data_IF_013502188153
#
_entry.id   IF_013502188153
#
_cell.length_a   1.000
_cell.length_b   1.000
_cell.length_c   1.000
_cell.angle_alpha   90.00
_cell.angle_beta   90.00
_cell.angle_gamma   90.00
#
_symmetry.space_group_name_H-M   'P 1'
#
loop_
_entity.id
_entity.type
_entity.pdbx_description
1 polymer ?
#
# COMPACT_ATOMS: atom_id res chain seq x y z
N UNK A 1 -2.21 -20.34 16.44
CA UNK A 1 -3.63 -20.47 15.62
C UNK A 1 -3.52 -18.99 15.02
N UNK A 2 -4.27 -19.25 13.95
CA UNK A 2 -4.14 -17.92 13.30
C UNK A 2 -5.24 -17.41 13.54
N UNK A 3 -5.07 -15.78 13.57
CA UNK A 3 -5.76 -14.94 14.71
C UNK A 3 -7.01 -14.73 13.39
N UNK A 4 -8.17 -15.11 13.32
CA UNK A 4 -9.13 -14.85 12.70
C UNK A 4 -9.75 -13.61 12.48
N UNK A 5 -8.96 -12.85 13.01
CA UNK A 5 -9.19 -11.11 13.44
C UNK A 5 -8.34 -9.96 12.74
N UNK A 6 -7.28 -10.57 11.48
CA UNK A 6 -6.52 -9.71 11.00
C UNK A 6 -7.27 -9.18 9.83
N UNK A 7 -7.28 -7.89 9.52
CA UNK A 7 -7.58 -7.11 8.63
C UNK A 7 -6.18 -6.80 7.79
N UNK A 8 -6.67 -7.37 6.38
CA UNK A 8 -5.71 -6.81 5.19
C UNK A 8 -5.52 -5.64 4.55
N UNK A 9 -4.65 -4.82 4.25
CA UNK A 9 -5.24 -3.85 3.70
C UNK A 9 -3.66 -4.30 2.33
N UNK A 10 -4.55 -4.18 1.02
CA UNK A 10 -3.69 -3.87 -0.37
C UNK A 10 -3.64 -2.33 -1.03
N UNK A 11 -2.82 -1.75 -0.83
CA UNK A 11 -2.84 -0.42 -1.67
C UNK A 11 -2.01 0.09 -3.17
N UNK A 12 -2.67 0.69 -3.90
CA UNK A 12 -1.85 0.94 -4.95
C UNK A 12 -1.41 2.85 -5.25
N UNK A 13 -1.45 3.01 -6.32
CA UNK A 13 -1.24 4.14 -6.59
C UNK A 13 -0.36 4.87 -7.72
N UNK A 14 -0.67 6.01 -8.67
CA UNK A 14 0.22 6.22 -9.49
C UNK A 14 -0.25 7.34 -10.03
N UNK A 15 0.16 7.78 -11.18
CA UNK A 15 -0.18 9.05 -11.77
C UNK A 15 0.41 8.69 -13.53
N UNK A 16 -0.60 9.11 -14.00
CA UNK A 16 -0.50 9.44 -15.75
C UNK A 16 -0.65 10.73 -16.29
N UNK A 17 -0.46 11.04 -17.58
CA UNK A 17 -0.24 11.71 -18.11
C UNK A 17 0.98 12.62 -18.66
N UNK A 18 0.91 13.35 -19.98
CA UNK A 18 2.45 13.88 -20.49
C UNK A 18 2.87 15.00 -20.41
N UNK A 19 4.06 14.97 -20.22
CA UNK A 19 5.39 15.95 -19.55
C UNK A 19 4.49 17.28 -19.73
N UNK A 20 3.77 17.43 -20.41
CA UNK A 20 3.24 18.79 -20.98
C UNK A 20 1.60 19.43 -20.78
N UNK A 21 0.93 18.47 -19.99
CA UNK A 21 -0.06 18.53 -19.50
C UNK A 21 -0.32 18.24 -17.66
N UNK A 22 -1.01 19.00 -16.97
CA UNK A 22 -1.34 18.46 -15.92
C UNK A 22 -1.47 16.90 -15.51
N UNK A 23 -0.46 16.42 -14.92
CA UNK A 23 -0.91 14.70 -14.39
C UNK A 23 -1.83 14.67 -13.74
N UNK A 24 -2.35 13.12 -13.79
CA UNK A 24 -3.54 12.95 -13.45
C UNK A 24 -3.03 12.04 -12.27
N UNK A 25 -3.39 11.74 -10.93
CA UNK A 25 -3.31 10.64 -10.03
C UNK A 25 -4.53 9.77 -9.64
N UNK A 26 -3.98 8.67 -9.23
CA UNK A 26 -5.28 7.65 -9.22
C UNK A 26 -4.59 6.76 -8.00
N UNK A 27 -5.46 6.52 -6.80
CA UNK A 27 -5.38 5.78 -5.90
C UNK A 27 -6.18 4.58 -5.41
N UNK A 28 -6.06 3.59 -5.03
CA UNK A 28 -6.89 2.40 -4.91
C UNK A 28 -6.81 1.53 -3.38
N UNK A 29 -7.32 1.10 -2.80
CA UNK A 29 -7.36 0.44 -1.40
C UNK A 29 -8.30 -0.49 -1.42
N UNK A 30 -8.19 -1.87 -1.02
CA UNK A 30 -8.57 -3.07 -0.50
C UNK A 30 -8.72 -3.37 0.86
N UNK A 31 -9.42 -3.41 1.23
CA UNK A 31 -9.68 -3.62 3.18
C UNK A 31 -10.38 -5.21 3.08
N UNK A 32 -9.66 -6.11 3.52
CA UNK A 32 -10.61 -7.49 4.26
C UNK A 32 -10.31 -7.38 5.58
N UNK A 33 -11.72 -7.74 5.82
CA UNK A 33 -12.44 -8.14 7.33
C UNK A 33 -12.16 -9.84 7.60
N UNK A 34 -11.60 -10.31 8.07
CA UNK A 34 -11.57 -11.39 8.47
C UNK A 34 -11.09 -12.06 7.45
N UNK A 35 -10.37 -13.77 7.90
CA UNK A 35 -9.59 -14.68 6.70
C UNK A 35 -9.95 -14.70 5.22
N UNK A 36 -9.44 -14.27 4.62
CA UNK A 36 -9.64 -14.25 2.95
C UNK A 36 -10.64 -13.36 2.23
N UNK A 37 -11.09 -12.14 3.36
CA UNK A 37 -12.28 -11.61 3.39
C UNK A 37 -13.09 -12.14 3.23
N UNK A 38 -13.47 -12.94 3.99
CA UNK A 38 -14.83 -14.13 4.24
C UNK A 38 -15.80 -13.48 5.29
N UNK A 39 -15.47 -11.98 6.30
CA UNK A 39 -16.37 -11.40 6.71
C UNK A 39 -16.76 -10.55 6.24
N UNK A 40 -15.90 -9.63 5.39
CA UNK A 40 -16.09 -8.39 4.32
C UNK A 40 -15.28 -8.08 3.27
N UNK A 41 -15.29 -7.88 2.30
CA UNK A 41 -14.59 -6.40 1.69
C UNK A 41 -15.06 -5.08 1.44
N UNK A 42 -14.30 -4.47 1.59
CA UNK A 42 -14.41 -2.78 1.48
C UNK A 42 -13.45 -2.02 0.14
N UNK A 43 -14.01 -1.99 -0.95
CA UNK A 43 -13.29 -1.28 -2.00
C UNK A 43 -13.09 0.50 -1.81
N UNK A 44 -11.87 0.87 -1.80
CA UNK A 44 -11.78 2.49 -2.13
C UNK A 44 -11.00 3.12 -3.25
N UNK A 45 -11.24 4.32 -3.74
CA UNK A 45 -10.78 4.69 -4.82
C UNK A 45 -10.82 6.14 -4.63
N UNK A 46 -10.06 6.85 -5.27
CA UNK A 46 -10.03 8.34 -5.55
C UNK A 46 -8.62 8.78 -6.64
N UNK A 47 -8.91 10.38 -6.74
CA UNK A 47 -8.01 10.82 -7.53
C UNK A 47 -7.76 12.38 -7.17
N UNK A 48 -6.82 12.98 -8.00
CA UNK A 48 -6.04 14.23 -7.41
C UNK A 48 -5.09 14.71 -8.62
N UNK A 49 -5.31 15.60 -9.45
CA UNK A 49 -4.68 16.82 -10.55
C UNK A 49 -3.23 17.06 -9.54
N UNK A 50 -2.32 17.16 -10.22
CA UNK A 50 -1.33 17.39 -10.46
C UNK A 50 -0.60 16.92 -8.96
N UNK A 51 0.02 15.64 -8.71
CA UNK A 51 0.11 14.97 -7.84
C UNK A 51 1.55 14.15 -8.00
N UNK A 52 2.04 13.02 -6.86
CA UNK A 52 3.28 12.57 -7.27
C UNK A 52 3.15 10.68 -7.58
N UNK A 53 3.35 9.76 -7.47
CA UNK A 53 3.22 8.26 -7.70
C UNK A 53 3.37 8.40 -5.83
N UNK A 54 4.30 9.06 -5.38
CA UNK A 54 4.55 8.27 -3.59
C UNK A 54 3.03 8.96 -2.85
N UNK A 55 2.79 10.45 -3.37
CA UNK A 55 1.82 10.86 -2.65
C UNK A 55 0.58 10.00 -3.00
N UNK A 56 0.31 9.36 -3.93
CA UNK A 56 -1.39 8.67 -4.56
C UNK A 56 -0.92 6.87 -3.63
N UNK A 57 0.44 7.29 -3.35
CA UNK A 57 0.33 5.70 -2.75
C UNK A 57 0.46 5.83 -1.37
N UNK A 58 0.93 6.56 -0.71
CA UNK A 58 0.86 7.35 0.86
C UNK A 58 -0.65 7.55 1.18
N UNK A 59 -1.79 8.16 -0.16
CA UNK A 59 -3.24 8.68 0.35
C UNK A 59 -3.89 7.29 -0.05
N UNK A 60 -3.42 6.64 -0.20
CA UNK A 60 -4.17 4.92 -0.44
C UNK A 60 -4.47 4.34 0.75
N UNK A 61 -3.25 4.63 0.85
CA UNK A 61 -2.91 4.20 2.79
C UNK A 61 -3.31 4.78 3.37
N UNK A 62 -3.43 6.14 3.77
CA UNK A 62 -4.13 6.96 4.75
C UNK A 62 -5.55 6.59 4.79
N UNK A 63 -6.09 6.75 3.38
CA UNK A 63 -7.74 6.83 3.15
C UNK A 63 -7.91 4.95 3.75
N UNK A 64 -7.21 4.25 3.55
CA UNK A 64 -7.81 2.87 4.07
C UNK A 64 -7.63 2.59 5.84
N UNK A 65 -7.09 3.53 6.27
CA UNK A 65 -6.55 3.44 7.39
C UNK A 65 -7.94 4.54 8.06
N UNK A 66 -8.68 5.69 7.63
CA UNK A 66 -9.67 6.02 7.84
C UNK A 66 -10.59 5.15 7.79
N UNK A 67 -11.02 4.39 6.76
CA UNK A 67 -11.84 3.37 6.75
C UNK A 67 -12.23 3.01 8.01
N UNK A 68 -11.19 2.52 9.10
CA UNK A 68 -11.03 1.19 10.14
C UNK A 68 -12.01 2.43 11.27
N UNK A 69 -13.03 1.78 11.90
CA UNK A 69 -13.92 2.81 12.66
C UNK A 69 -12.88 1.94 14.06
N UNK A 70 -12.81 1.24 14.28
CA UNK A 70 -12.26 0.78 15.61
C UNK A 70 -10.74 0.27 15.69
N UNK A 71 -10.26 1.20 16.84
CA UNK A 71 -9.25 1.09 17.54
C UNK A 71 -8.13 -0.72 17.83
N UNK A 72 -7.31 -0.67 17.98
CA UNK A 72 -6.56 -1.96 18.41
C UNK A 72 -6.70 -3.27 17.64
N UNK A 73 -6.86 -2.95 16.23
CA UNK A 73 -7.00 -3.77 14.92
C UNK A 73 -5.62 -4.43 14.94
N UNK A 74 -5.21 -5.61 14.67
CA UNK A 74 -3.94 -6.26 13.74
C UNK A 74 -3.92 -6.28 12.38
N UNK A 75 -3.48 -5.66 11.59
CA UNK A 75 -2.96 -4.73 10.14
C UNK A 75 -2.27 -5.51 9.40
N UNK A 76 -2.04 -6.21 8.48
CA UNK A 76 -1.39 -6.22 7.41
C UNK A 76 -1.34 -5.69 6.21
N UNK A 77 -0.33 -4.40 6.10
CA UNK A 77 -0.29 -3.98 4.71
C UNK A 77 0.03 -4.47 3.41
N UNK A 78 -0.36 -4.25 2.50
CA UNK A 78 0.64 -5.27 0.91
C UNK A 78 0.72 -3.84 0.22
N UNK A 79 1.65 -3.32 -0.25
CA UNK A 79 2.04 -2.58 -1.14
C UNK A 79 3.19 -3.06 -1.98
N UNK A 80 2.97 -2.44 -3.16
CA UNK A 80 4.43 -2.72 -4.30
C UNK A 80 5.51 -1.47 -4.16
N UNK A 81 5.37 -0.14 -3.37
CA UNK A 81 5.53 0.80 -3.25
C UNK A 81 6.65 0.43 -2.16
N UNK A 82 8.61 0.43 -2.49
CA UNK A 82 9.55 0.00 -1.98
C UNK A 82 9.73 1.00 -1.44
N UNK A 83 9.81 2.41 -1.66
CA UNK A 83 9.91 3.14 -0.80
C UNK A 83 8.97 3.52 0.27
N UNK A 84 8.01 3.14 0.48
CA UNK A 84 6.59 3.14 1.38
C UNK A 84 7.16 2.27 2.60
N UNK A 85 7.11 0.60 2.24
CA UNK A 85 7.22 -0.34 2.88
C UNK A 85 8.71 -0.45 3.33
N UNK A 86 9.96 0.43 2.86
CA UNK A 86 11.34 0.99 3.33
C UNK A 86 10.91 1.88 4.76
N UNK A 87 10.35 2.76 4.69
CA UNK A 87 10.16 4.02 5.34
C UNK A 87 9.46 3.57 6.41
N UNK A 88 9.06 2.36 6.32
CA UNK A 88 8.15 1.94 7.43
C UNK A 88 8.74 0.75 8.23
N UNK A 89 9.25 0.10 7.63
CA UNK A 89 9.68 -1.31 8.11
C UNK A 89 11.53 -0.99 8.76
N UNK A 90 11.84 0.46 8.16
CA UNK A 90 13.26 0.94 8.60
C UNK A 90 13.16 1.99 9.77
N UNK A 91 11.61 2.27 9.67
CA UNK A 91 11.17 3.40 10.91
C UNK A 91 12.13 4.29 10.71
N UNK A 92 12.11 4.98 9.93
CA UNK A 92 12.73 6.55 8.71
C UNK A 92 12.35 7.65 9.63
N UNK A 93 10.90 7.67 10.00
CA UNK A 93 9.79 8.84 10.37
C UNK A 93 10.36 8.55 11.85
N UNK A 94 11.24 8.03 12.64
CA UNK A 94 11.86 8.45 14.14
C UNK A 94 12.57 8.83 13.98
N UNK A 95 13.50 9.11 13.24
CA UNK A 95 14.71 10.14 13.14
C UNK A 95 14.02 11.60 12.71
N UNK A 96 13.30 11.37 11.61
CA UNK A 96 12.26 13.15 11.03
C UNK A 96 11.70 13.54 12.15
N UNK A 97 10.69 12.44 12.60
CA UNK A 97 10.33 13.68 14.09
C UNK A 97 11.75 13.95 15.10
N UNK A 98 12.46 13.43 15.31
CA UNK A 98 13.43 14.06 15.85
C UNK A 98 14.36 15.45 15.47
N UNK A 99 14.79 15.62 14.42
CA UNK A 99 15.09 16.22 13.25
C UNK A 99 14.59 17.36 12.59
N UNK A 100 13.37 17.60 13.32
CA UNK A 100 12.20 18.63 12.36
C UNK A 100 12.09 18.02 10.79
N UNK A 101 12.12 16.88 10.36
CA UNK A 101 11.92 16.27 9.37
C UNK A 101 12.74 16.88 8.49
N UNK A 102 14.12 16.40 8.61
CA UNK A 102 14.81 16.24 7.20
C UNK A 102 15.87 15.51 6.94
N UNK A 103 16.07 14.86 5.35
CA UNK A 103 16.78 14.32 5.21
C UNK A 103 17.84 14.04 5.30
N UNK A 104 18.95 13.16 5.32
CA UNK A 104 20.41 13.25 5.60
C UNK A 104 21.06 14.03 4.78
N UNK A 105 20.49 14.79 3.98
CA UNK A 105 21.25 15.78 3.00
C UNK A 105 20.75 17.21 3.78
N UNK A 106 19.67 17.17 4.69
CA UNK A 106 19.52 18.19 5.42
C UNK A 106 18.06 19.17 4.53
N UNK A 107 18.15 18.12 3.54
CA UNK A 107 16.50 18.63 2.82
C UNK A 107 14.98 18.14 3.55
N UNK A 108 14.35 19.66 3.52
CA UNK A 108 12.78 19.23 4.04
C UNK A 108 12.52 17.69 3.26
N UNK A 109 12.09 16.75 4.40
CA UNK A 109 11.24 15.59 3.82
C UNK A 109 9.74 15.94 2.95
N UNK A 110 9.67 14.99 1.86
CA UNK A 110 8.85 15.08 0.85
C UNK A 110 7.46 14.25 1.62
N UNK A 111 6.05 15.14 1.24
CA UNK A 111 4.98 14.32 1.84
C UNK A 111 5.05 14.66 3.43
N UNK A 112 5.54 15.54 4.21
CA UNK A 112 5.19 15.57 5.69
C UNK A 112 3.71 15.49 5.93
N UNK A 113 3.33 16.45 4.94
CA UNK A 113 1.83 16.48 5.49
C UNK A 113 1.00 15.11 5.40
N UNK A 114 1.41 14.24 4.81
CA UNK A 114 0.85 13.00 4.54
C UNK A 114 1.46 11.98 5.99
N UNK A 115 2.71 11.98 5.99
CA UNK A 115 3.52 11.34 7.15
C UNK A 115 2.71 11.43 8.42
N UNK A 116 2.67 12.91 8.96
CA UNK A 116 1.96 13.40 10.07
C UNK A 116 0.71 12.60 10.21
N UNK A 117 0.00 12.63 8.78
CA UNK A 117 -1.34 12.08 8.91
C UNK A 117 -1.87 10.50 9.36
N UNK A 118 -0.37 9.58 8.83
CA UNK A 118 -0.26 8.23 8.34
C UNK A 118 -0.06 8.06 9.91
N UNK A 119 1.34 8.69 10.78
CA UNK A 119 1.75 8.37 12.12
C UNK A 119 1.35 7.38 13.19
N UNK A 120 0.19 8.76 13.49
CA UNK A 120 -1.06 8.43 14.66
C UNK A 120 -1.55 7.13 14.05
N UNK A 121 -1.95 6.34 13.32
CA UNK A 121 -2.31 5.19 13.16
C UNK A 121 -1.38 4.07 13.86
N UNK A 122 -0.36 4.51 13.68
CA UNK A 122 0.76 2.65 14.01
C UNK A 122 0.43 3.05 15.86
N UNK A 123 0.05 4.01 16.17
CA UNK A 123 -0.21 3.82 17.58
C UNK A 123 -1.61 3.39 18.04
N UNK A 124 -2.31 2.94 17.20
CA UNK A 124 -4.06 2.39 17.30
C UNK A 124 -4.30 1.45 17.26
N UNK A 125 -3.35 0.62 16.23
CA UNK A 125 -3.23 -0.69 15.67
C UNK A 125 -1.88 -1.26 15.75
N UNK A 126 -1.63 -2.52 15.58
CA UNK A 126 -0.57 -3.27 15.36
C UNK A 126 -0.46 -3.40 13.63
N UNK A 127 0.36 -2.72 13.61
CA UNK A 127 0.64 -2.91 11.87
C UNK A 127 1.78 -3.65 11.40
N UNK A 128 1.91 -4.61 10.72
CA UNK A 128 2.78 -4.85 10.07
C UNK A 128 3.09 -4.66 8.38
N UNK A 129 4.14 -4.60 7.42
CA UNK A 129 3.92 -3.96 6.36
C UNK A 129 4.99 -5.02 5.42
N UNK A 130 3.97 -5.25 4.25
CA UNK A 130 4.71 -6.51 3.45
C UNK A 130 4.70 -6.05 2.50
N UNK A 131 5.86 -6.02 1.41
CA UNK A 131 6.13 -5.46 0.20
C UNK A 131 6.18 -6.76 -1.04
N UNK A 132 4.98 -6.40 -2.02
CA UNK A 132 4.87 -7.39 -2.98
C UNK A 132 5.62 -6.92 -4.49
N UNK A 133 5.05 -7.28 -5.38
CA UNK A 133 5.51 -7.17 -7.13
C UNK A 133 4.30 -6.34 -7.45
N UNK A 134 4.57 -5.17 -7.86
CA UNK A 134 3.28 -4.57 -8.92
C UNK A 134 3.14 -5.72 -10.46
N UNK A 135 1.85 -5.00 -11.22
CA UNK A 135 1.67 -5.39 -12.19
C UNK A 135 2.02 -6.96 -12.68
N UNK A 136 1.63 -8.48 -11.71
CA UNK A 136 1.91 -9.37 -12.11
C UNK A 136 0.62 -9.79 -13.17
N UNK A 137 1.04 -9.93 -14.49
CA UNK A 137 0.07 -11.03 -15.38
C UNK A 137 0.01 -12.75 -14.75
N UNK A 138 -1.13 -12.77 -13.57
CA UNK A 138 -1.61 -14.19 -13.39
C UNK A 138 -1.99 -14.80 -14.06
N UNK A 139 -2.42 -14.56 -15.17
CA UNK A 139 -3.13 -15.57 -16.25
C UNK A 139 -1.49 -15.45 -17.57
N UNK A 140 -0.42 -15.04 -17.59
CA UNK A 140 0.54 -15.26 -18.38
C UNK A 140 1.54 -16.25 -18.24
N UNK A 141 1.30 -17.52 -19.48
CA UNK A 141 1.74 -18.08 -19.22
C UNK A 141 3.83 -18.02 -19.20
N UNK A 142 3.84 -16.53 -19.77
CA UNK A 142 5.48 -15.64 -19.65
C UNK A 142 5.86 -15.73 -18.05
N UNK A 143 4.61 -15.23 -17.13
CA UNK A 143 5.52 -15.36 -15.45
C UNK A 143 5.88 -16.26 -15.39
N UNK A 144 6.97 -16.37 -14.61
CA UNK A 144 7.70 -17.46 -13.63
C UNK A 144 7.15 -17.22 -11.99
N UNK A 145 5.98 -17.52 -11.95
CA UNK A 145 5.22 -17.21 -10.93
C UNK A 145 6.04 -18.30 -9.12
N UNK A 146 6.40 -18.96 -9.46
CA UNK A 146 7.54 -19.77 -8.59
C UNK A 146 8.73 -18.74 -8.18
N UNK A 147 9.00 -18.24 -9.07
CA UNK A 147 10.45 -17.59 -9.10
C UNK A 147 9.93 -15.74 -8.70
N UNK A 148 8.50 -15.39 -8.28
CA UNK A 148 8.21 -14.29 -7.87
C UNK A 148 7.61 -15.13 -6.46
N UNK A 149 7.39 -16.21 -6.25
CA UNK A 149 6.81 -16.40 -4.98
C UNK A 149 8.70 -16.65 -3.98
N UNK A 150 9.41 -16.81 -4.40
CA UNK A 150 10.68 -16.71 -3.91
C UNK A 150 11.29 -15.87 -3.61
N UNK A 151 10.80 -14.72 -4.80
CA UNK A 151 11.11 -12.87 -4.42
C UNK A 151 10.01 -12.32 -3.07
N UNK A 152 9.02 -12.95 -3.04
CA UNK A 152 8.04 -12.40 -2.13
C UNK A 152 8.89 -12.57 -0.75
N UNK A 153 9.15 -14.17 -0.22
CA UNK A 153 9.79 -15.00 1.11
C UNK A 153 10.91 -13.98 1.30
N UNK A 154 11.79 -13.80 0.22
CA UNK A 154 13.11 -13.15 0.56
C UNK A 154 12.93 -11.55 0.81
N UNK A 155 11.42 -11.09 0.40
CA UNK A 155 11.25 -10.08 1.21
C UNK A 155 10.69 -9.67 2.57
N UNK A 156 9.85 -10.69 2.50
CA UNK A 156 8.65 -11.03 4.01
C UNK A 156 8.58 -11.99 4.55
N UNK A 157 9.51 -13.05 4.56
CA UNK A 157 9.49 -14.51 5.35
C UNK A 157 8.57 -15.41 4.82
N UNK A 158 8.83 -16.56 5.18
CA UNK A 158 7.80 -17.69 4.72
C UNK A 158 6.59 -17.86 5.40
N UNK A 159 6.10 -17.35 6.18
CA UNK A 159 4.90 -16.88 6.68
C UNK A 159 3.78 -17.38 5.86
N UNK A 160 3.98 -17.02 4.72
CA UNK A 160 3.14 -17.15 3.69
C UNK A 160 3.44 -18.45 2.82
N UNK A 161 1.68 -18.74 2.30
CA UNK A 161 2.03 -20.10 1.04
C UNK A 161 2.09 -19.62 0.33
N UNK A 162 2.44 -20.54 -0.76
CA UNK A 162 2.49 -20.31 -2.12
C UNK A 162 1.25 -19.47 -2.50
N UNK A 163 -0.04 -20.17 -2.24
CA UNK A 163 -2.02 -19.63 -2.31
C UNK A 163 -1.71 -18.56 -1.87
N UNK A 164 -1.32 -18.53 -0.47
CA UNK A 164 -1.42 -17.06 -0.44
C UNK A 164 -1.01 -15.88 -0.86
N UNK A 165 0.11 -15.98 -1.45
CA UNK A 165 1.19 -14.82 -2.26
C UNK A 165 0.34 -14.75 -3.87
N UNK A 166 -0.14 -15.62 -4.42
CA UNK A 166 -0.74 -15.25 -5.27
C UNK A 166 -2.29 -14.68 -4.99
N UNK A 167 -3.01 -15.09 -3.91
CA UNK A 167 -4.22 -14.42 -3.64
C UNK A 167 -4.10 -12.97 -3.24
N UNK A 168 -2.60 -12.93 -2.35
CA UNK A 168 -2.14 -11.58 -2.09
C UNK A 168 -1.92 -10.78 -3.53
N UNK A 169 -1.06 -10.82 -4.45
CA UNK A 169 -0.35 -10.30 -5.63
C UNK A 169 -1.98 -9.96 -6.25
N UNK A 170 -3.29 -11.10 -6.55
CA UNK A 170 -4.16 -10.84 -7.37
C UNK A 170 -4.85 -9.34 -6.70
N UNK A 171 -4.93 -9.31 -5.41
CA UNK A 171 -5.42 -8.55 -4.21
C UNK A 171 -4.79 -7.16 -4.91
N UNK A 172 -3.85 -7.18 -4.84
CA UNK A 172 -2.26 -5.71 -5.01
C UNK A 172 -3.21 -5.47 -6.37
N UNK A 173 -3.10 -6.29 -7.54
CA UNK A 173 -3.63 -5.81 -8.72
C UNK A 173 -5.14 -5.34 -9.08
N UNK A 174 -6.13 -5.63 -7.80
CA UNK A 174 -7.55 -5.04 -7.71
C UNK A 174 -7.29 -3.51 -7.04
N UNK A 175 -6.30 -3.41 -6.48
CA UNK A 175 -6.04 -2.19 -6.05
C UNK A 175 -5.92 -1.10 -7.17
N UNK A 176 -4.59 -1.94 -7.86
CA UNK A 176 -4.20 -0.97 -9.35
C UNK A 176 -5.08 -0.68 -10.31
N UNK A 177 -5.90 -1.85 -10.63
CA UNK A 177 -7.68 -1.50 -11.01
C UNK A 177 -7.96 -0.19 -10.64
N UNK A 178 -8.09 0.36 -9.32
CA UNK A 178 -9.04 1.11 -8.54
C UNK A 178 -8.37 2.44 -8.62
N UNK A 179 -7.02 2.42 -8.64
CA UNK A 179 -6.39 3.32 -8.67
C UNK A 179 -6.25 4.04 -10.49
N UNK A 180 -7.05 3.02 -11.77
CA UNK A 180 -6.82 3.57 -12.49
C UNK A 180 -8.40 3.87 -12.71
N UNK A 181 -8.94 3.50 -12.03
CA UNK A 181 -11.02 3.85 -12.13
C UNK A 181 -10.82 5.40 -11.50
N UNK A 182 -9.77 5.48 -10.56
CA UNK A 182 -9.75 7.05 -10.31
C UNK A 182 -9.19 7.62 -11.18
N UNK A 183 -8.16 7.46 -11.75
CA UNK A 183 -7.57 8.28 -12.88
C UNK A 183 -9.07 8.57 -13.91
N UNK A 184 -9.83 7.67 -14.51
CA UNK A 184 -10.36 7.70 -15.86
C UNK A 184 -11.69 8.58 -15.36
N UNK A 185 -12.26 9.00 -13.74
CA UNK A 185 -13.13 9.46 -13.38
C UNK A 185 -12.86 10.66 -13.66
N UNK A 186 -11.80 11.46 -13.58
CA UNK A 186 -11.05 12.91 -13.46
C UNK A 186 -10.40 13.13 -14.96
N UNK A 187 -10.37 12.43 -15.83
CA UNK A 187 -9.79 12.87 -17.27
C UNK A 187 -10.82 13.46 -18.16
#
# INVERSE_FOLDING_TARGET
MRNDRVLRIYTDGGCSGNQKEENLGGWGAVLEFGPGGGAATKELHGSLPNTTNNRMEMTALLEAFRAIKKDGQTIQVFSDSSYLMDCFRKKWYVNWQKNGWKTAQKKPVENRDLWQELLPFLDRHAIEFYRVKGHVNLNSGAVDLQKLYDKFVEWNGSDFTFDEFRYITEKNNRADQLANVGIDEIR
#
